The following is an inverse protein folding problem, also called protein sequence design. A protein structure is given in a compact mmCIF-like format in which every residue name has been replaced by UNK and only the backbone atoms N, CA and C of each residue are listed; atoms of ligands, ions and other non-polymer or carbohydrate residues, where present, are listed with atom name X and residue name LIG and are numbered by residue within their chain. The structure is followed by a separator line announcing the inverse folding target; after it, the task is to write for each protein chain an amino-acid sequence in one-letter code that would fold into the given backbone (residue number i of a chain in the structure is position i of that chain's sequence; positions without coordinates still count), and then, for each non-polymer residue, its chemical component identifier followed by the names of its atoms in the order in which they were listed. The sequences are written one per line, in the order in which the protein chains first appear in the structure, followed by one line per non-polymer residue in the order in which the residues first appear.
data_IF_714102857853
#
_entry.id   IF_714102857853
#
_cell.length_a   1.000
_cell.length_b   1.000
_cell.length_c   1.000
_cell.angle_alpha   90.00
_cell.angle_beta   90.00
_cell.angle_gamma   90.00
#
_symmetry.space_group_name_H-M   'P 1'
#
loop_
_entity.id
_entity.type
_entity.pdbx_description
1 polymer ?
#
# COMPACT_ATOMS: atom_id res chain seq x y z
N UNK A 1 -28.24 26.30 -37.61
CA UNK A 1 -28.54 26.50 -35.83
C UNK A 1 -27.04 25.44 -35.34
N UNK A 2 -26.47 24.87 -35.90
CA UNK A 2 -25.51 23.67 -35.26
C UNK A 2 -24.24 24.88 -34.78
N UNK A 3 -23.98 26.16 -34.82
CA UNK A 3 -22.78 26.86 -34.54
C UNK A 3 -23.30 27.73 -33.33
N UNK A 4 -24.82 27.88 -32.77
CA UNK A 4 -25.28 28.18 -31.76
C UNK A 4 -25.27 27.73 -30.68
N UNK A 5 -25.31 26.49 -30.93
CA UNK A 5 -24.92 25.55 -29.57
C UNK A 5 -24.02 24.64 -30.16
N UNK A 6 -22.92 24.46 -29.37
CA UNK A 6 -21.95 23.71 -29.56
C UNK A 6 -21.97 22.18 -29.55
N UNK A 7 -21.28 21.85 -30.54
CA UNK A 7 -21.40 20.01 -31.16
C UNK A 7 -21.50 19.04 -29.79
N UNK A 8 -22.33 18.42 -29.43
CA UNK A 8 -22.53 17.71 -28.67
C UNK A 8 -21.67 16.56 -28.56
N UNK A 9 -20.54 16.42 -28.11
CA UNK A 9 -19.24 15.94 -28.06
C UNK A 9 -19.69 14.10 -27.66
N UNK A 10 -18.76 13.37 -28.91
CA UNK A 10 -19.37 12.30 -29.25
C UNK A 10 -18.57 11.16 -28.09
N UNK A 11 -19.22 10.08 -27.79
CA UNK A 11 -18.79 8.84 -26.86
C UNK A 11 -17.63 8.99 -27.13
N UNK A 12 -16.65 8.78 -28.05
CA UNK A 12 -15.61 8.79 -28.15
C UNK A 12 -14.58 10.05 -27.98
N UNK A 13 -15.04 10.90 -28.28
CA UNK A 13 -13.90 12.30 -27.84
C UNK A 13 -14.27 12.60 -26.68
N UNK A 14 -15.49 12.29 -25.53
CA UNK A 14 -15.57 11.88 -24.03
C UNK A 14 -14.51 11.21 -23.35
N UNK A 15 -14.69 10.17 -23.98
CA UNK A 15 -13.36 8.80 -23.52
C UNK A 15 -12.32 9.59 -23.62
N UNK A 16 -11.84 9.94 -24.95
CA UNK A 16 -10.42 10.93 -24.55
C UNK A 16 -9.74 11.67 -24.66
N UNK A 17 -11.74 12.82 -23.72
CA UNK A 17 -10.85 13.89 -23.09
C UNK A 17 -10.95 13.51 -21.50
N UNK A 18 -11.41 12.08 -21.04
CA UNK A 18 -11.41 11.75 -19.85
C UNK A 18 -10.06 10.97 -19.55
N UNK A 19 -9.66 10.17 -20.50
CA UNK A 19 -8.15 9.69 -20.78
C UNK A 19 -7.52 10.73 -20.33
N UNK A 20 -7.18 11.81 -21.31
CA UNK A 20 -6.29 13.11 -21.47
C UNK A 20 -6.86 13.66 -19.63
N UNK A 21 -7.10 14.22 -19.10
CA UNK A 21 -7.95 14.32 -17.99
C UNK A 21 -7.29 13.93 -16.74
N UNK A 22 -7.09 12.02 -16.73
CA UNK A 22 -6.18 11.46 -16.17
C UNK A 22 -4.77 11.50 -15.89
N UNK A 23 -4.52 11.27 -17.63
CA UNK A 23 -2.89 11.31 -17.65
C UNK A 23 -2.58 13.20 -16.96
N UNK A 24 -3.11 13.87 -17.08
CA UNK A 24 -2.93 15.19 -16.24
C UNK A 24 -3.03 15.14 -14.64
N UNK A 25 -4.14 14.40 -13.99
CA UNK A 25 -4.25 14.49 -12.84
C UNK A 25 -2.97 13.53 -11.91
N UNK A 26 -2.45 12.39 -12.68
CA UNK A 26 -1.64 11.22 -12.42
C UNK A 26 -0.04 12.34 -12.45
N UNK A 27 0.13 12.89 -13.11
CA UNK A 27 1.25 14.23 -12.85
C UNK A 27 1.23 15.20 -12.03
N UNK A 28 -0.31 15.11 -11.66
CA UNK A 28 -0.07 16.61 -10.58
C UNK A 28 0.12 15.76 -9.21
N UNK A 29 -0.36 14.45 -9.19
CA UNK A 29 -0.47 13.50 -7.56
C UNK A 29 1.23 13.54 -7.79
N UNK A 30 1.94 13.09 -8.84
CA UNK A 30 3.53 12.29 -8.93
C UNK A 30 4.05 13.70 -8.54
N UNK A 31 3.57 15.01 -8.37
CA UNK A 31 4.60 16.66 -8.92
C UNK A 31 4.16 17.10 -7.24
N UNK A 32 2.78 16.75 -6.56
CA UNK A 32 2.52 16.82 -5.00
C UNK A 32 3.48 16.43 -4.07
N UNK A 33 3.62 14.67 -4.06
CA UNK A 33 4.12 13.57 -3.70
C UNK A 33 5.64 13.83 -3.42
N UNK A 34 6.70 14.38 -5.50
CA UNK A 34 7.70 15.30 -5.07
C UNK A 34 7.56 16.27 -3.51
N UNK A 35 6.46 17.19 -3.57
CA UNK A 35 6.51 17.88 -2.28
C UNK A 35 7.05 17.78 -1.44
N UNK A 36 5.98 16.87 -0.74
CA UNK A 36 5.53 16.12 0.73
C UNK A 36 7.28 15.44 0.63
N UNK A 37 7.80 14.60 -0.20
CA UNK A 37 8.91 13.94 -0.16
C UNK A 37 10.32 15.33 0.02
N UNK A 38 9.86 16.16 -0.30
CA UNK A 38 10.90 16.93 -0.47
C UNK A 38 10.81 17.87 1.57
N UNK A 39 9.20 17.79 1.67
CA UNK A 39 9.19 18.42 3.27
C UNK A 39 9.65 17.54 4.21
N UNK A 40 9.24 16.13 4.08
CA UNK A 40 9.55 14.98 4.62
C UNK A 40 11.31 15.22 5.16
N UNK A 41 11.50 15.38 4.20
CA UNK A 41 13.04 15.51 4.01
C UNK A 41 13.96 16.50 4.82
N UNK A 42 13.12 18.00 4.71
CA UNK A 42 13.58 18.60 5.78
C UNK A 42 12.63 18.47 7.36
N UNK A 43 11.45 18.35 7.55
CA UNK A 43 10.91 17.82 9.00
C UNK A 43 12.55 16.55 9.45
N UNK A 44 12.50 15.73 8.51
CA UNK A 44 14.18 15.11 9.27
C UNK A 44 15.31 15.77 9.69
N UNK A 45 15.81 16.80 8.57
CA UNK A 45 16.40 17.31 9.23
C UNK A 45 16.11 18.73 10.56
N UNK A 46 15.32 19.25 10.63
CA UNK A 46 14.95 19.70 11.48
C UNK A 46 14.12 19.19 12.75
N UNK A 47 14.29 17.95 12.97
CA UNK A 47 13.60 17.12 13.98
C UNK A 47 15.40 16.45 14.19
N UNK A 48 16.26 16.55 13.68
CA UNK A 48 17.69 16.54 13.90
C UNK A 48 18.39 17.58 14.37
N UNK A 49 18.01 18.72 13.73
CA UNK A 49 17.96 20.18 14.71
C UNK A 49 17.69 20.09 16.10
N UNK A 50 16.59 20.08 16.63
CA UNK A 50 15.59 20.22 17.65
C UNK A 50 16.07 19.55 19.10
N UNK A 51 16.29 18.05 18.30
CA UNK A 51 16.78 17.23 19.04
C UNK A 51 18.59 17.61 19.64
N UNK A 52 19.05 17.92 19.12
CA UNK A 52 20.64 18.69 19.38
C UNK A 52 20.82 19.93 20.84
N UNK A 53 19.04 20.60 20.03
CA UNK A 53 18.88 21.88 20.68
C UNK A 53 18.40 21.44 22.05
N UNK A 54 17.63 19.73 22.29
CA UNK A 54 17.50 19.66 23.61
C UNK A 54 15.90 19.53 23.79
N UNK A 55 15.05 20.14 22.62
CA UNK A 55 14.06 20.86 22.52
C UNK A 55 12.80 19.51 22.76
N UNK A 56 12.58 18.43 23.35
CA UNK A 56 11.65 17.18 23.21
C UNK A 56 10.71 17.62 23.07
N UNK A 57 9.77 18.80 23.32
CA UNK A 57 8.11 18.92 23.01
C UNK A 57 8.27 19.06 21.55
N UNK A 58 9.45 20.08 20.95
CA UNK A 58 9.04 20.26 19.73
C UNK A 58 9.62 19.15 18.45
N UNK A 59 10.16 18.12 19.32
CA UNK A 59 10.71 17.22 18.55
C UNK A 59 9.94 16.06 18.58
N UNK A 60 8.36 15.88 19.46
CA UNK A 60 7.62 14.68 19.46
C UNK A 60 6.54 15.48 18.76
N UNK A 61 6.11 17.01 18.69
CA UNK A 61 4.86 17.94 17.45
C UNK A 61 5.61 17.35 15.63
N UNK A 62 6.85 17.56 15.74
CA UNK A 62 7.52 17.60 14.68
C UNK A 62 7.45 16.14 14.25
N UNK A 63 7.46 14.88 15.01
CA UNK A 63 7.94 13.68 14.03
C UNK A 63 6.31 13.17 13.84
N UNK A 64 5.52 13.18 15.02
CA UNK A 64 3.53 13.41 14.19
C UNK A 64 3.34 13.87 12.98
N UNK A 65 4.06 14.98 12.65
CA UNK A 65 3.63 15.93 11.26
C UNK A 65 4.71 14.64 10.35
N UNK A 66 5.91 14.51 10.62
CA UNK A 66 6.36 13.76 10.17
C UNK A 66 6.18 12.84 9.38
N UNK A 67 5.20 11.62 10.74
CA UNK A 67 4.40 10.02 10.22
C UNK A 67 3.32 10.86 9.51
N UNK A 68 2.64 11.61 9.46
CA UNK A 68 1.75 12.37 8.44
C UNK A 68 2.04 12.80 7.48
N UNK A 69 3.40 13.51 7.18
CA UNK A 69 3.86 13.42 5.73
C UNK A 69 3.87 12.12 5.25
N UNK A 70 4.55 10.99 5.86
CA UNK A 70 4.54 9.67 5.07
C UNK A 70 3.47 8.89 4.75
N UNK A 71 2.42 8.84 5.81
CA UNK A 71 0.77 8.25 5.50
C UNK A 71 0.53 9.48 4.13
N UNK A 72 0.37 10.50 3.97
CA UNK A 72 0.22 11.22 3.04
C UNK A 72 0.97 10.81 1.29
N UNK A 73 2.37 10.53 1.85
CA UNK A 73 3.31 10.24 0.73
C UNK A 73 2.88 8.81 0.52
N UNK A 74 2.73 7.87 1.12
CA UNK A 74 1.75 6.71 0.96
C UNK A 74 0.56 6.87 0.06
N UNK A 75 -0.65 7.73 0.28
CA UNK A 75 -1.80 7.77 -0.20
C UNK A 75 -1.95 8.33 -1.19
N UNK A 76 -0.62 9.15 -2.03
CA UNK A 76 -0.48 9.65 -3.32
C UNK A 76 -0.34 8.61 -4.04
N UNK A 77 0.57 7.67 -3.73
CA UNK A 77 1.11 6.56 -4.60
C UNK A 77 -0.34 5.95 -4.01
N UNK A 78 -1.02 5.30 -3.61
CA UNK A 78 -2.27 4.53 -3.75
C UNK A 78 -3.60 5.26 -4.77
N UNK A 79 -3.96 6.08 -5.08
CA UNK A 79 -4.09 7.37 -5.41
C UNK A 79 -3.83 7.36 -7.03
N UNK A 80 -2.18 7.45 -7.05
CA UNK A 80 -1.55 7.30 -8.47
C UNK A 80 -1.89 5.55 -8.98
N UNK A 81 -1.87 4.49 -8.19
CA UNK A 81 -2.67 3.57 -9.02
C UNK A 81 -4.00 3.16 -8.82
N UNK A 82 -5.02 4.18 -8.36
CA UNK A 82 -6.09 3.70 -8.49
C UNK A 82 -6.38 4.65 -9.48
N UNK A 83 -5.96 6.03 -9.96
CA UNK A 83 -6.30 6.79 -11.57
C UNK A 83 -5.46 6.03 -12.69
N UNK A 84 -4.54 5.12 -12.76
CA UNK A 84 -3.89 4.03 -13.61
C UNK A 84 -5.19 3.24 -13.71
N UNK A 85 -5.49 2.61 -12.51
CA UNK A 85 -6.20 1.20 -13.00
C UNK A 85 -7.99 1.72 -13.99
N UNK A 86 -8.19 3.35 -13.44
CA UNK A 86 -9.33 3.76 -13.90
C UNK A 86 -9.01 4.27 -15.48
N UNK A 87 -7.94 4.11 -15.72
CA UNK A 87 -6.75 5.00 -17.00
C UNK A 87 -6.84 3.46 -17.99
N UNK A 88 -6.85 2.34 -17.72
CA UNK A 88 -6.48 1.19 -18.03
C UNK A 88 -8.51 0.54 -18.73
N UNK A 89 -9.63 0.85 -17.68
CA UNK A 89 -10.80 0.80 -17.58
C UNK A 89 -11.34 1.60 -18.74
N UNK A 90 -11.08 2.44 -19.03
CA UNK A 90 -11.10 3.49 -19.96
C UNK A 90 -10.79 3.44 -21.04
N UNK A 91 -9.49 2.79 -21.67
CA UNK A 91 -8.80 1.87 -22.28
C UNK A 91 -9.25 0.80 -23.16
N UNK A 92 -10.38 -0.08 -22.24
CA UNK A 92 -11.11 -1.18 -22.13
C UNK A 92 -12.07 -1.20 -23.03
N UNK A 93 -12.93 0.15 -22.20
CA UNK A 93 -14.31 0.50 -22.67
C UNK A 93 -14.09 0.95 -24.00
N UNK A 94 -12.87 2.06 -24.66
CA UNK A 94 -12.91 2.75 -25.58
C UNK A 94 -12.29 1.62 -26.69
N UNK A 95 -11.79 0.42 -26.79
CA UNK A 95 -11.60 -0.76 -27.34
C UNK A 95 -12.94 -1.44 -27.52
N UNK A 96 -13.99 -1.54 -26.39
CA UNK A 96 -15.22 -1.74 -27.01
C UNK A 96 -16.17 -1.58 -27.49
N UNK A 97 -15.72 -0.59 -27.53
CA UNK A 97 -16.79 0.73 -28.08
C UNK A 97 -16.40 0.74 -29.64
N UNK A 98 -14.94 0.71 -29.95
CA UNK A 98 -14.29 0.39 -31.18
C UNK A 98 -14.78 -0.88 -32.30
N UNK A 99 -15.05 -2.23 -31.26
CA UNK A 99 -15.50 -3.32 -31.57
C UNK A 99 -16.73 -3.02 -32.09
N UNK A 100 -17.72 -2.81 -31.31
CA UNK A 100 -19.16 -2.54 -31.20
C UNK A 100 -19.46 -1.08 -32.81
N UNK A 101 -18.81 -0.22 -32.94
CA UNK A 101 -18.42 0.16 -34.06
C UNK A 101 -18.46 -0.75 -35.57
N UNK A 102 -17.00 -1.63 -35.39
CA UNK A 102 -17.18 -2.03 -36.30
C UNK A 102 -17.57 -3.58 -36.38
N UNK A 103 -18.54 -4.13 -35.69
CA UNK A 103 -19.40 -5.26 -35.57
C UNK A 103 -21.04 -4.13 -36.03
N UNK A 104 -21.42 -3.11 -35.94
CA UNK A 104 -22.35 -2.10 -36.18
C UNK A 104 -22.50 -2.53 -37.40
N UNK A 105 -20.73 -2.10 -38.33
CA UNK A 105 -20.46 -1.93 -39.63
C UNK A 105 -20.97 -2.88 -40.81
N UNK A 106 -19.95 -4.15 -39.60
CA UNK A 106 -20.21 -5.60 -40.31
C UNK A 106 -21.64 -5.92 -40.35
N UNK A 107 -22.92 -6.20 -39.50
CA UNK A 107 -24.10 -6.10 -38.82
C UNK A 107 -24.97 -5.16 -39.86
N UNK A 108 -24.27 -4.15 -40.48
CA UNK A 108 -25.15 -3.59 -41.59
C UNK A 108 -24.93 -4.07 -42.97
N UNK A 109 -23.30 -4.35 -43.51
CA UNK A 109 -23.19 -4.90 -44.51
C UNK A 109 -23.92 -6.13 -44.98
N UNK A 110 -23.60 -7.07 -43.55
CA UNK A 110 -24.22 -8.46 -43.49
C UNK A 110 -25.53 -8.31 -43.79
N UNK A 111 -26.12 -7.17 -43.23
CA UNK A 111 -27.80 -6.80 -43.21
C UNK A 111 -28.21 -6.46 -44.26
N UNK A 112 -27.71 -5.86 -45.40
CA UNK A 112 -27.99 -5.64 -47.10
C UNK A 112 -27.31 -6.77 -47.53
N UNK A 113 -26.41 -7.95 -47.01
CA UNK A 113 -26.20 -8.98 -47.58
C UNK A 113 -27.53 -10.62 -47.10
N UNK A 114 -28.03 -10.40 -46.15
CA UNK A 114 -28.59 -11.10 -45.70
C UNK A 114 -30.41 -11.10 -46.18
N UNK A 115 -30.61 -9.67 -46.65
CA UNK A 115 -31.62 -9.57 -47.17
C UNK A 115 -31.13 -11.06 -48.67
N UNK A 116 -30.26 -11.32 -48.80
CA UNK A 116 -30.01 -12.47 -49.66
C UNK A 116 -29.55 -13.22 -49.34
N UNK A 117 -29.48 -13.75 -47.81
CA UNK A 117 -29.17 -14.93 -47.10
C UNK A 117 -28.75 -15.44 -45.64
N UNK A 118 -29.85 -15.80 -44.99
CA UNK A 118 -29.92 -16.32 -43.82
C UNK A 118 -29.72 -15.57 -42.38
N UNK A 119 -30.79 -15.51 -41.60
CA UNK A 119 -30.86 -14.96 -40.26
C UNK A 119 -30.17 -15.39 -39.57
N UNK A 120 -30.30 -16.81 -38.91
CA UNK A 120 -29.97 -17.48 -37.64
C UNK A 120 -28.57 -16.78 -36.78
N UNK A 121 -27.41 -17.16 -37.61
CA UNK A 121 -26.10 -17.10 -36.84
C UNK A 121 -26.31 -15.55 -35.97
N UNK A 122 -26.54 -14.47 -36.26
CA UNK A 122 -26.79 -13.47 -35.61
C UNK A 122 -26.81 -13.26 -34.28
N UNK A 123 -27.91 -13.78 -34.01
CA UNK A 123 -28.81 -13.86 -32.84
C UNK A 123 -28.26 -14.72 -31.34
N UNK A 124 -27.28 -16.10 -32.34
CA UNK A 124 -26.19 -16.59 -31.67
C UNK A 124 -24.71 -15.66 -30.94
N UNK A 125 -24.18 -14.82 -31.91
CA UNK A 125 -23.45 -13.97 -31.79
C UNK A 125 -24.07 -13.08 -30.94
N UNK A 126 -24.96 -12.82 -30.33
CA UNK A 126 -25.59 -11.41 -29.41
C UNK A 126 -25.74 -12.46 -28.28
N UNK A 127 -26.10 -13.22 -28.42
CA UNK A 127 -26.55 -14.26 -26.73
C UNK A 127 -24.76 -14.82 -25.93
N UNK A 128 -24.14 -15.10 -27.10
CA UNK A 128 -23.03 -15.07 -26.67
C UNK A 128 -21.62 -14.05 -26.27
N UNK A 129 -21.92 -12.75 -26.76
CA UNK A 129 -21.34 -11.56 -26.39
C UNK A 129 -22.23 -11.62 -25.11
N UNK A 130 -23.52 -11.26 -24.64
CA UNK A 130 -23.85 -10.71 -23.51
C UNK A 130 -23.71 -11.66 -22.26
N UNK A 131 -23.37 -13.28 -22.44
CA UNK A 131 -23.02 -13.83 -21.66
C UNK A 131 -21.40 -13.97 -21.40
N UNK A 132 -20.79 -13.35 -22.19
CA UNK A 132 -19.23 -12.99 -21.93
C UNK A 132 -18.98 -11.60 -20.96
N UNK A 133 -19.88 -10.78 -21.41
CA UNK A 133 -20.14 -9.27 -20.85
C UNK A 133 -20.43 -9.79 -19.40
N UNK A 134 -21.73 -10.56 -18.91
CA UNK A 134 -21.81 -10.98 -17.50
C UNK A 134 -20.78 -11.57 -16.69
N UNK A 135 -20.12 -11.93 -17.55
CA UNK A 135 -18.80 -12.70 -16.74
C UNK A 135 -17.65 -12.12 -16.67
N UNK A 136 -17.43 -10.93 -17.32
CA UNK A 136 -16.67 -10.03 -17.09
C UNK A 136 -17.24 -9.04 -15.73
N UNK A 137 -18.52 -8.46 -16.23
CA UNK A 137 -18.95 -7.66 -14.92
C UNK A 137 -18.54 -8.24 -13.52
N UNK A 138 -19.15 -9.59 -13.14
CA UNK A 138 -18.91 -10.06 -12.50
C UNK A 138 -17.62 -10.56 -11.54
N UNK A 139 -16.54 -10.91 -12.63
CA UNK A 139 -15.07 -10.50 -12.25
C UNK A 139 -14.64 -9.12 -11.61
N UNK A 140 -14.94 -8.08 -12.57
CA UNK A 140 -15.25 -7.15 -11.58
C UNK A 140 -15.72 -6.51 -10.34
N UNK A 141 -16.77 -7.19 -9.93
CA UNK A 141 -17.33 -7.18 -8.96
C UNK A 141 -16.43 -7.87 -7.76
N UNK A 142 -16.08 -9.18 -8.18
CA UNK A 142 -15.44 -10.08 -7.21
C UNK A 142 -13.89 -9.45 -6.84
N UNK A 143 -13.12 -8.71 -8.37
CA UNK A 143 -12.26 -8.04 -7.75
C UNK A 143 -12.10 -6.63 -7.09
N UNK A 144 -13.39 -6.15 -7.04
CA UNK A 144 -14.17 -4.92 -6.24
C UNK A 144 -14.15 -5.48 -4.36
N UNK A 145 -15.25 -6.94 -3.76
CA UNK A 145 -15.08 -6.42 -2.99
C UNK A 145 -13.92 -7.07 -1.92
N UNK A 146 -12.86 -8.11 -2.82
CA UNK A 146 -11.44 -8.35 -2.70
C UNK A 146 -10.29 -7.34 -2.29
N UNK A 147 -10.81 -6.42 -2.87
CA UNK A 147 -9.86 -4.94 -2.82
C UNK A 147 -10.22 -4.03 -1.39
N UNK A 148 -11.67 -3.87 -1.57
CA UNK A 148 -12.54 -2.92 -0.45
C UNK A 148 -11.85 -3.86 1.02
N UNK A 149 -12.16 -5.54 1.20
CA UNK A 149 -11.96 -6.16 2.05
C UNK A 149 -10.41 -5.76 2.58
N UNK A 150 -9.53 -5.77 1.39
CA UNK A 150 -8.15 -5.53 1.52
C UNK A 150 -7.67 -4.36 2.13
N UNK A 151 -8.77 -2.75 2.44
CA UNK A 151 -8.47 -2.00 2.82
C UNK A 151 -9.60 -1.21 4.13
N UNK A 152 -10.34 -2.15 4.53
CA UNK A 152 -10.79 -1.99 5.75
C UNK A 152 -9.73 -2.17 7.22
N UNK A 153 -8.86 -2.83 7.35
CA UNK A 153 -7.43 -3.19 8.08
C UNK A 153 -6.58 -1.70 8.17
N UNK A 154 -7.12 -0.40 7.87
CA UNK A 154 -6.56 0.56 8.05
C UNK A 154 -6.96 1.61 8.70
N UNK A 155 -8.03 1.23 9.70
CA UNK A 155 -8.99 2.70 10.74
C UNK A 155 -8.17 1.84 11.97
N UNK A 156 -6.77 1.92 12.10
CA UNK A 156 -6.41 2.21 13.73
C UNK A 156 -6.10 3.13 13.84
N UNK A 157 -7.21 4.15 14.17
CA UNK A 157 -6.89 6.31 14.51
C UNK A 157 -6.38 6.43 15.77
N UNK A 158 -5.89 4.89 16.45
CA UNK A 158 -4.94 5.08 17.96
C UNK A 158 -3.44 5.57 17.47
N UNK A 159 -2.89 6.61 16.57
CA UNK A 159 -1.68 6.91 16.19
C UNK A 159 -0.94 6.96 17.05
N UNK A 160 -0.13 5.80 17.22
CA UNK A 160 0.46 5.76 19.27
C UNK A 160 1.43 6.61 19.06
N UNK A 161 1.96 7.27 20.29
CA UNK A 161 3.47 7.50 20.62
C UNK A 161 4.32 6.58 20.41
N UNK A 162 4.29 5.41 20.20
CA UNK A 162 5.29 4.46 20.18
C UNK A 162 5.45 4.46 18.51
N UNK A 163 4.36 4.90 17.40
CA UNK A 163 4.79 4.91 16.45
C UNK A 163 6.14 6.20 16.23
N UNK A 164 5.50 7.40 17.01
CA UNK A 164 6.14 8.47 17.07
C UNK A 164 7.90 8.11 17.88
N UNK A 165 7.97 7.58 18.51
CA UNK A 165 9.49 6.96 19.22
C UNK A 165 10.12 6.17 17.98
N UNK A 166 9.55 4.86 17.13
CA UNK A 166 10.38 4.47 16.80
C UNK A 166 10.62 5.01 15.75
N UNK A 167 10.43 6.20 14.83
CA UNK A 167 10.25 7.39 14.08
C UNK A 167 11.56 8.14 14.43
N UNK A 168 11.70 8.51 15.97
CA UNK A 168 12.55 8.88 16.35
C UNK A 168 13.65 8.10 16.29
N UNK A 169 13.65 7.00 16.45
CA UNK A 169 15.05 6.02 16.60
C UNK A 169 15.09 5.95 15.66
N UNK A 170 14.16 5.51 14.00
CA UNK A 170 15.07 5.27 12.97
C UNK A 170 15.67 6.46 12.07
N UNK A 171 16.01 8.24 12.60
CA UNK A 171 16.12 9.34 12.87
C UNK A 171 17.22 9.18 13.64
N UNK A 172 18.05 8.19 14.54
CA UNK A 172 18.86 7.94 15.17
C UNK A 172 18.92 9.07 16.35
N UNK A 173 17.57 9.74 17.20
CA UNK A 173 17.78 10.03 17.94
C UNK A 173 17.19 9.28 19.62
N UNK A 174 17.86 8.56 19.83
CA UNK A 174 17.80 8.23 21.20
C UNK A 174 17.58 8.94 22.11
N UNK A 175 16.63 8.54 23.08
CA UNK A 175 16.39 9.65 24.19
C UNK A 175 17.42 9.13 25.25
N UNK A 176 18.34 9.80 25.49
CA UNK A 176 19.61 9.78 25.99
C UNK A 176 19.16 9.87 27.81
N UNK A 177 18.13 9.05 28.37
CA UNK A 177 18.17 8.78 29.59
C UNK A 177 19.15 7.89 30.28
N UNK A 178 19.18 9.10 30.91
CA UNK A 178 21.05 8.27 31.90
C UNK A 178 21.86 7.30 31.47
N UNK A 179 22.58 8.27 30.80
CA UNK A 179 24.31 7.85 31.38
C UNK A 179 25.41 8.80 31.47
N UNK A 180 24.54 9.64 32.47
CA UNK A 180 25.48 10.28 33.21
C UNK A 180 25.89 9.44 34.46
N UNK A 181 27.29 9.80 34.99
CA UNK A 181 27.66 9.06 35.68
C UNK A 181 28.05 7.18 35.53
N UNK A 182 29.18 6.98 35.69
CA UNK A 182 30.61 7.13 36.68
C UNK A 182 31.63 7.45 35.40
N UNK A 183 32.48 7.94 35.80
CA UNK A 183 33.55 7.87 35.14
C UNK A 183 34.91 6.98 36.00
N UNK A 184 34.94 5.52 35.80
CA UNK A 184 35.54 4.27 36.40
C UNK A 184 37.32 4.40 35.62
N UNK A 185 37.89 5.59 35.97
CA UNK A 185 39.05 5.60 35.58
C UNK A 185 40.32 5.00 36.52
N UNK A 186 40.18 3.78 36.81
CA UNK A 186 41.04 3.30 37.81
C UNK A 186 41.66 1.66 36.57
N UNK A 187 42.80 1.48 36.39
CA UNK A 187 43.53 0.68 35.88
C UNK A 187 44.10 -0.67 36.74
N UNK A 188 44.55 -1.74 35.90
CA UNK A 188 45.14 -2.78 36.40
C UNK A 188 44.68 -4.00 36.22
N UNK A 189 44.92 -5.15 34.92
CA UNK A 189 46.37 -5.16 34.78
C UNK A 189 45.90 -6.68 33.72
N UNK A 190 47.08 -7.51 33.12
CA UNK A 190 47.17 -8.51 32.05
C UNK A 190 47.56 -9.66 32.68
N UNK A 191 47.42 -10.93 32.28
CA UNK A 191 47.59 -12.47 33.05
C UNK A 191 48.97 -12.42 32.92
N UNK A 192 49.57 -13.98 32.84
CA UNK A 192 48.52 -15.21 32.55
C UNK A 192 48.62 -16.50 33.03
N UNK A 193 47.84 -17.53 32.80
CA UNK A 193 47.54 -18.71 32.91
C UNK A 193 48.85 -19.68 33.73
N UNK A 194 48.24 -20.94 34.20
CA UNK A 194 48.95 -22.30 34.06
C UNK A 194 48.69 -22.94 34.83
N UNK A 195 48.30 -24.17 34.58
CA UNK A 195 48.10 -25.89 35.59
C UNK A 195 48.98 -25.65 37.20
N UNK A 196 48.18 -26.78 37.82
CA UNK A 196 47.31 -28.34 37.48
C UNK A 196 47.11 -28.75 38.77
N UNK A 197 45.76 -29.74 38.78
CA UNK A 197 45.59 -31.06 39.39
C UNK A 197 44.99 -30.98 41.06
N UNK A 198 44.39 -32.05 41.64
CA UNK A 198 43.29 -32.81 41.07
C UNK A 198 42.16 -33.26 41.81
N UNK A 199 40.89 -33.98 41.12
CA UNK A 199 40.29 -34.67 42.08
C UNK A 199 38.97 -33.65 42.55
N UNK A 200 37.46 -33.90 42.29
CA UNK A 200 36.98 -34.85 41.48
C UNK A 200 35.42 -34.44 41.29
N UNK A 201 34.41 -34.63 40.50
CA UNK A 201 34.15 -35.45 39.52
C UNK A 201 33.04 -34.70 38.67
N UNK A 202 32.64 -35.95 37.76
CA UNK A 202 31.50 -35.56 36.83
C UNK A 202 30.25 -36.45 37.03
N UNK A 203 28.94 -36.34 36.58
CA UNK A 203 28.62 -35.78 34.82
C UNK A 203 27.53 -35.06 34.96
N UNK A 204 26.67 -34.72 33.64
CA UNK A 204 25.77 -34.52 33.29
C UNK A 204 24.30 -34.58 33.51
N UNK A 205 23.41 -33.71 33.51
CA UNK A 205 22.05 -33.61 32.75
C UNK A 205 21.17 -34.10 33.45
N UNK A 206 20.21 -32.78 34.18
CA UNK A 206 18.97 -32.44 35.20
C UNK A 206 18.56 -31.03 34.51
N UNK A 207 17.46 -30.94 33.47
CA UNK A 207 17.10 -29.97 32.71
C UNK A 207 15.37 -30.69 32.19
N UNK A 208 14.06 -31.14 32.93
CA UNK A 208 13.33 -31.85 32.51
C UNK A 208 12.00 -31.57 33.70
N UNK A 209 12.58 -31.28 34.89
CA UNK A 209 11.21 -31.47 36.02
C UNK A 209 10.32 -29.85 35.47
N UNK A 210 10.44 -28.91 35.18
CA UNK A 210 10.03 -27.38 35.01
C UNK A 210 9.33 -27.49 33.99
N UNK A 211 9.21 -27.86 32.56
CA UNK A 211 8.61 -28.42 31.55
C UNK A 211 7.57 -29.03 31.86
N UNK A 212 7.53 -30.02 32.50
CA UNK A 212 6.50 -31.06 32.96
C UNK A 212 5.62 -30.59 33.65
N UNK A 213 6.12 -29.61 34.37
CA UNK A 213 5.20 -28.69 35.54
C UNK A 213 4.27 -27.86 34.74
N UNK A 214 4.70 -27.02 33.54
CA UNK A 214 4.62 -25.93 32.92
C UNK A 214 3.49 -26.65 31.85
N UNK A 215 3.36 -27.80 31.13
CA UNK A 215 2.71 -28.79 30.17
C UNK A 215 1.26 -29.67 31.24
N UNK A 216 1.29 -29.82 32.12
CA UNK A 216 0.38 -29.86 33.17
C UNK A 216 -0.41 -28.91 33.75
N UNK A 217 0.10 -27.40 33.50
CA UNK A 217 -0.98 -26.55 33.92
C UNK A 217 -1.52 -25.92 32.38
N UNK A 218 -0.91 -26.15 31.08
CA UNK A 218 -1.57 -26.17 29.75
C UNK A 218 -2.38 -26.85 29.27
N UNK A 219 -2.51 -28.13 29.99
CA UNK A 219 -3.82 -28.82 29.57
C UNK A 219 -4.86 -28.95 30.39
N UNK A 220 -4.77 -28.42 31.31
CA UNK A 220 -5.84 -27.66 32.46
C UNK A 220 -6.44 -26.75 31.95
N UNK A 221 -5.52 -25.39 31.18
CA UNK A 221 -6.38 -24.53 30.66
C UNK A 221 -6.87 -24.49 29.33
N UNK A 222 -6.51 -25.91 28.81
CA UNK A 222 -7.28 -26.13 27.79
C UNK A 222 -8.71 -27.31 27.99
N UNK A 223 -9.13 -27.33 28.88
CA UNK A 223 -10.29 -27.60 29.07
C UNK A 223 -11.48 -27.62 29.98
N UNK A 224 -11.50 -25.86 30.21
CA UNK A 224 -12.54 -24.93 30.69
C UNK A 224 -12.92 -24.21 29.05
#
# INVERSE_FOLDING_TARGET
MEFLFGKRKTPAEMLKQHQRALAKAQRELDREREKLERQEKKLIADIKKSAKENQMGACKVMAKDLVRTRRNVQKFYQMKTQLQAVGLRIQTLRSSQQMAEALKGATKAMGSMNRQMNLPKIQQIMMQFERENEMMDMKDEMMGDAIDDAFEEDEDEAESDEIVNKVLDEIGIHFDQELGEIPTSIKQSEGPLASSHEKIAQPEGALSSDDAALQARLDNLRRE
#
